data_IF_756816938280
#
_entry.id   IF_756816938280
#
_cell.length_a   1.000
_cell.length_b   1.000
_cell.length_c   1.000
_cell.angle_alpha   90.00
_cell.angle_beta   90.00
_cell.angle_gamma   90.00
#
_symmetry.space_group_name_H-M   'P 1'
#
loop_
_entity.id
_entity.type
_entity.pdbx_description
1 polymer ?
#
# COMPACT_ATOMS: atom_id res chain seq x y z
N UNK A 1 11.78 -35.77 9.98
CA UNK A 1 10.98 -34.22 9.80
C UNK A 1 11.10 -33.33 8.47
N UNK A 2 9.96 -33.20 7.76
CA UNK A 2 9.63 -32.84 6.61
C UNK A 2 9.55 -31.06 6.45
N UNK A 3 10.55 -30.81 6.20
CA UNK A 3 11.02 -28.69 6.21
C UNK A 3 9.39 -28.56 5.35
N UNK A 4 8.68 -28.13 5.45
CA UNK A 4 7.52 -27.54 4.61
C UNK A 4 7.88 -26.13 4.63
N UNK A 5 8.91 -25.58 4.13
CA UNK A 5 9.19 -24.19 4.10
C UNK A 5 8.82 -23.66 2.86
N UNK A 6 8.22 -22.58 2.71
CA UNK A 6 8.35 -21.19 1.88
C UNK A 6 7.87 -21.66 0.17
N UNK A 7 7.25 -22.42 -0.83
CA UNK A 7 7.38 -22.72 -2.04
C UNK A 7 5.89 -21.57 -2.13
N UNK A 8 4.99 -22.20 -1.24
CA UNK A 8 3.44 -21.78 -1.96
C UNK A 8 3.74 -20.21 -1.84
N UNK A 9 4.14 -19.56 -1.60
CA UNK A 9 3.66 -17.86 -1.06
C UNK A 9 4.22 -17.20 -2.14
N UNK A 10 5.78 -17.75 -2.93
CA UNK A 10 6.60 -17.18 -3.88
C UNK A 10 6.07 -17.59 -5.49
N UNK A 11 5.43 -18.02 -5.59
CA UNK A 11 4.13 -18.81 -6.65
C UNK A 11 3.02 -17.79 -6.44
N UNK A 12 2.82 -16.98 -5.59
CA UNK A 12 1.92 -15.41 -5.72
C UNK A 12 2.26 -14.45 -6.14
N UNK A 13 4.06 -13.92 -6.10
CA UNK A 13 4.53 -12.90 -6.31
C UNK A 13 4.62 -12.49 -7.96
N UNK A 14 3.81 -11.09 -7.82
CA UNK A 14 3.68 -10.66 -9.09
C UNK A 14 5.27 -10.43 -9.66
N UNK A 15 5.08 -11.25 -11.21
CA UNK A 15 6.00 -11.09 -12.32
C UNK A 15 6.07 -10.38 -13.26
N UNK A 16 6.90 -9.64 -13.16
CA UNK A 16 6.82 -8.76 -15.19
C UNK A 16 8.09 -7.58 -14.85
N UNK A 17 8.31 -7.07 -15.64
CA UNK A 17 9.39 -6.23 -16.72
C UNK A 17 8.84 -5.04 -16.99
N UNK A 18 8.93 -4.06 -15.81
CA UNK A 18 8.31 -2.46 -16.05
C UNK A 18 9.86 -1.63 -16.50
N UNK A 19 9.49 -1.25 -17.03
CA UNK A 19 10.01 -0.07 -17.93
C UNK A 19 10.25 1.67 -17.49
N UNK A 20 8.53 1.86 -17.10
CA UNK A 20 8.45 3.35 -16.85
C UNK A 20 8.76 3.61 -15.30
N UNK A 21 9.35 4.80 -14.98
CA UNK A 21 9.60 5.66 -13.59
C UNK A 21 8.64 5.07 -12.53
N UNK A 22 9.35 4.26 -11.61
CA UNK A 22 8.09 4.65 -10.34
C UNK A 22 7.55 5.44 -9.40
N UNK A 23 6.34 5.10 -9.52
CA UNK A 23 5.42 6.36 -8.66
C UNK A 23 4.93 5.57 -7.09
N UNK A 24 4.94 6.43 -6.20
CA UNK A 24 4.88 5.88 -4.84
C UNK A 24 2.55 5.87 -4.80
N UNK A 25 2.22 4.94 -4.41
CA UNK A 25 0.98 4.06 -4.71
C UNK A 25 0.45 3.98 -2.99
N UNK A 26 -0.83 4.41 -2.54
CA UNK A 26 -1.76 3.51 -1.85
C UNK A 26 -2.54 2.75 -2.24
N UNK A 27 -2.02 1.73 -1.72
CA UNK A 27 -2.85 0.34 -1.78
C UNK A 27 -3.73 -0.11 -0.66
N UNK A 28 -4.99 -0.47 -1.00
CA UNK A 28 -5.96 -0.77 0.06
C UNK A 28 -6.36 -2.17 -0.26
N UNK A 29 -6.46 -2.96 0.53
CA UNK A 29 -6.59 -3.99 0.75
C UNK A 29 -7.83 -4.39 1.29
N UNK A 30 -9.16 -5.96 0.53
CA UNK A 30 -9.94 -6.02 1.38
C UNK A 30 -9.90 -6.23 2.66
N UNK A 31 -11.23 -5.95 3.60
CA UNK A 31 -11.05 -6.25 5.07
C UNK A 31 -11.40 -7.63 5.59
N UNK A 32 -10.57 -8.37 5.45
CA UNK A 32 -10.82 -10.16 6.08
C UNK A 32 -9.98 -10.69 6.80
N UNK A 33 -10.27 -10.77 8.08
CA UNK A 33 -9.78 -11.31 9.30
C UNK A 33 -8.36 -12.28 8.94
N UNK A 34 -8.32 -13.14 7.95
CA UNK A 34 -7.08 -13.93 7.79
C UNK A 34 -6.14 -13.14 6.74
N UNK A 35 -6.20 -11.98 6.55
CA UNK A 35 -5.06 -11.05 5.30
C UNK A 35 -4.31 -10.49 5.98
N UNK A 36 -4.89 -9.85 7.08
CA UNK A 36 -3.90 -8.13 7.43
C UNK A 36 -2.39 -9.10 8.15
N UNK A 37 -2.58 -10.19 8.50
CA UNK A 37 -0.88 -11.01 8.87
C UNK A 37 -0.65 -11.24 7.96
N UNK A 38 -1.71 -12.09 6.30
CA UNK A 38 -0.89 -12.05 5.38
C UNK A 38 -0.63 -11.08 4.27
N UNK A 39 -0.33 -10.09 4.40
CA UNK A 39 -0.03 -8.56 3.73
C UNK A 39 1.68 -8.45 3.89
N UNK A 40 1.56 -8.14 5.20
CA UNK A 40 3.06 -7.59 5.88
C UNK A 40 4.04 -8.90 5.21
N UNK A 41 3.58 -10.25 5.45
CA UNK A 41 3.98 -11.10 5.05
C UNK A 41 4.34 -11.54 2.85
N UNK A 42 3.67 -11.34 2.90
CA UNK A 42 3.32 -11.50 1.06
C UNK A 42 4.10 -10.01 0.79
N UNK A 43 4.42 -8.89 1.08
CA UNK A 43 5.28 -7.81 1.26
C UNK A 43 6.53 -8.07 1.27
N UNK A 44 7.03 -8.97 2.17
CA UNK A 44 8.36 -9.55 2.41
C UNK A 44 8.73 -10.54 2.01
N UNK A 45 7.84 -10.96 1.37
CA UNK A 45 8.36 -12.60 0.95
C UNK A 45 8.63 -12.49 -1.14
N UNK A 46 7.63 -11.10 -1.73
CA UNK A 46 7.17 -10.92 -3.08
C UNK A 46 8.95 -9.71 -3.16
N UNK A 47 8.59 -8.35 -2.38
CA UNK A 47 9.30 -7.39 -2.85
C UNK A 47 10.87 -7.40 -1.71
N UNK A 48 11.99 -7.68 -2.13
CA UNK A 48 13.23 -7.24 -1.55
C UNK A 48 13.02 -5.99 -0.99
N UNK A 49 12.34 -5.20 0.03
CA UNK A 49 12.59 -4.18 0.21
C UNK A 49 12.23 -3.90 1.97
N UNK A 50 12.64 -2.60 2.34
CA UNK A 50 12.50 -2.59 3.98
C UNK A 50 10.70 -2.39 3.73
N UNK A 51 10.01 -3.07 4.61
CA UNK A 51 8.79 -2.96 5.13
C UNK A 51 8.66 -2.22 6.91
N UNK A 52 8.68 -1.28 6.76
CA UNK A 52 8.15 -0.31 8.23
C UNK A 52 6.67 -0.63 8.29
N UNK A 53 6.42 -1.36 9.08
CA UNK A 53 4.60 -1.41 10.11
C UNK A 53 5.01 0.27 10.61
N UNK A 54 3.47 1.32 10.16
CA UNK A 54 3.59 2.18 10.69
C UNK A 54 1.98 2.39 11.48
N UNK A 55 1.92 3.14 12.56
CA UNK A 55 1.12 3.19 13.32
C UNK A 55 0.32 5.15 13.05
N UNK A 56 1.74 5.68 12.74
CA UNK A 56 2.31 7.21 11.92
C UNK A 56 2.68 7.29 10.94
N UNK A 57 2.01 7.93 10.08
CA UNK A 57 3.47 8.56 8.93
C UNK A 57 3.97 9.84 9.04
N UNK A 58 4.71 10.16 9.25
CA UNK A 58 5.35 11.79 9.22
C UNK A 58 5.63 11.96 7.92
N UNK A 59 5.23 12.50 7.36
CA UNK A 59 4.99 12.97 5.64
C UNK A 59 6.25 14.18 5.70
N UNK A 60 6.46 14.85 7.14
CA UNK A 60 7.08 16.13 7.13
C UNK A 60 8.88 15.47 6.51
N UNK A 61 8.94 13.70 6.61
CA UNK A 61 10.45 13.64 6.52
C UNK A 61 10.33 12.93 5.09
N UNK A 62 11.05 13.19 4.34
CA UNK A 62 11.22 12.12 3.22
C UNK A 62 11.44 10.41 3.16
N UNK A 63 10.06 9.83 2.75
CA UNK A 63 10.30 8.31 2.91
C UNK A 63 10.98 8.37 1.73
N UNK A 64 11.77 7.28 1.89
CA UNK A 64 13.36 6.24 1.06
C UNK A 64 11.70 6.03 0.01
N UNK A 65 12.61 5.93 -1.30
CA UNK A 65 12.19 5.59 -2.55
C UNK A 65 11.32 3.76 -2.07
N UNK A 66 12.59 3.08 -2.09
CA UNK A 66 12.64 1.78 -1.25
C UNK A 66 12.03 0.99 -0.50
N UNK A 67 11.43 2.11 0.78
CA UNK A 67 10.46 1.47 1.57
C UNK A 67 8.94 1.35 1.56
N UNK A 68 8.53 0.51 1.72
CA UNK A 68 6.93 0.31 1.96
C UNK A 68 6.54 0.94 3.34
N UNK A 69 5.80 1.88 3.47
CA UNK A 69 5.12 1.63 4.42
C UNK A 69 3.87 0.86 4.95
N UNK A 70 3.84 -0.10 5.89
CA UNK A 70 2.98 -0.88 6.10
C UNK A 70 1.58 -0.36 6.73
N UNK A 71 0.23 -0.08 6.92
CA UNK A 71 -0.55 0.55 7.51
C UNK A 71 -1.84 -0.59 8.07
N UNK A 72 -2.14 -0.91 9.07
CA UNK A 72 -3.39 -1.46 9.40
C UNK A 72 -4.35 -0.20 10.36
N UNK A 73 -5.46 -0.43 10.39
CA UNK A 73 -6.50 0.22 11.29
C UNK A 73 -7.51 -0.98 11.56
N UNK A 74 -7.41 -1.25 12.76
CA UNK A 74 -8.26 -2.58 13.85
C UNK A 74 -9.81 -2.07 12.86
N UNK A 75 -10.34 -2.76 12.60
CA UNK A 75 -11.90 -2.78 12.51
C UNK A 75 -12.00 -2.07 10.99
N UNK A 76 -11.19 -1.45 10.66
CA UNK A 76 -11.39 0.06 9.20
C UNK A 76 -10.75 -0.69 7.67
N UNK A 77 -9.56 -0.91 7.99
CA UNK A 77 -9.02 -1.20 6.60
C UNK A 77 -7.65 -1.30 7.01
N UNK A 78 -6.93 -2.64 5.88
CA UNK A 78 -5.63 -2.88 5.51
C UNK A 78 -5.41 -1.74 4.57
N UNK A 79 -3.42 -1.62 4.28
CA UNK A 79 -2.88 -1.40 3.17
C UNK A 79 -1.49 -0.91 3.17
N UNK A 80 -1.17 -0.54 2.39
CA UNK A 80 0.57 -0.21 1.97
C UNK A 80 0.45 0.68 1.45
N UNK A 81 1.64 1.91 1.65
CA UNK A 81 2.19 2.47 0.48
C UNK A 81 3.69 2.57 0.04
N UNK A 82 3.86 2.29 -1.22
CA UNK A 82 5.13 1.80 -1.87
C UNK A 82 5.30 2.59 -3.34
N UNK A 83 6.59 2.48 -3.88
CA UNK A 83 6.80 3.01 -5.50
C UNK A 83 7.03 1.63 -5.75
N UNK A 84 5.81 1.96 -7.12
CA UNK A 84 5.96 0.84 -7.75
C UNK A 84 6.04 1.48 -9.57
N UNK A 85 5.96 0.61 -10.51
CA UNK A 85 5.74 1.22 -11.83
C UNK A 85 4.15 1.33 -12.24
N UNK A 86 3.64 2.42 -12.78
CA UNK A 86 2.22 2.37 -12.94
C UNK A 86 1.93 1.38 -13.83
N UNK A 87 2.71 0.72 -14.69
CA UNK A 87 2.46 -0.40 -15.74
C UNK A 87 1.75 -1.71 -14.39
N UNK A 88 2.53 -1.92 -13.41
CA UNK A 88 2.59 -2.42 -12.40
C UNK A 88 1.16 -2.77 -11.82
N UNK A 89 0.85 -1.13 -11.51
CA UNK A 89 0.02 -0.90 -10.52
C UNK A 89 -1.87 -1.32 -11.29
N UNK A 90 -1.84 -0.60 -12.65
CA UNK A 90 -2.43 -0.92 -13.91
C UNK A 90 -2.88 -2.98 -13.55
N UNK A 91 -2.12 -3.29 -13.60
CA UNK A 91 -2.18 -5.04 -13.39
C UNK A 91 -3.07 -5.47 -12.32
N UNK A 92 -4.04 -4.52 -11.90
CA UNK A 92 -4.62 -5.15 -10.49
C UNK A 92 -4.78 -6.36 -10.02
N UNK A 93 -4.77 -7.52 -11.01
CA UNK A 93 -4.72 -8.84 -10.83
C UNK A 93 -3.68 -9.08 -10.62
N UNK A 94 -2.54 -8.85 -10.13
CA UNK A 94 -1.29 -8.98 -9.96
C UNK A 94 -1.13 -8.82 -8.21
N UNK A 95 -2.23 -7.85 -7.66
CA UNK A 95 -1.78 -7.35 -6.00
C UNK A 95 -3.39 -8.23 -5.24
N UNK A 96 -2.37 -8.81 -4.36
CA UNK A 96 -2.93 -9.87 -3.87
C UNK A 96 -3.90 -9.10 -3.10
N UNK A 97 -5.01 -9.72 -2.91
CA UNK A 97 -6.26 -9.15 -2.00
C UNK A 97 -6.34 -7.47 -2.51
N UNK A 98 -6.60 -7.31 -3.37
CA UNK A 98 -6.74 -5.48 -3.78
C UNK A 98 -8.37 -5.08 -4.10
N UNK A 99 -8.43 -4.41 -2.80
CA UNK A 99 -9.87 -3.66 -2.86
C UNK A 99 -9.69 -2.27 -3.62
N UNK A 100 -8.57 -1.33 -3.60
CA UNK A 100 -8.65 -0.30 -4.15
C UNK A 100 -7.36 0.86 -4.39
N UNK A 101 -7.06 1.31 -4.78
CA UNK A 101 -5.72 2.28 -5.48
C UNK A 101 -6.65 3.73 -5.56
N UNK A 102 -6.36 4.30 -4.35
CA UNK A 102 -6.37 5.38 -3.75
C UNK A 102 -6.07 6.80 -4.75
N UNK A 103 -4.76 6.33 -5.01
CA UNK A 103 -3.76 7.98 -6.15
C UNK A 103 -5.17 7.95 -7.32
N UNK A 104 -5.86 7.25 -7.96
CA UNK A 104 -6.91 7.56 -9.19
C UNK A 104 -7.65 8.66 -8.67
N UNK A 105 -8.33 8.39 -7.66
CA UNK A 105 -9.23 9.77 -6.63
C UNK A 105 -8.53 11.42 -6.32
N UNK A 106 -7.57 10.39 -5.43
CA UNK A 106 -6.71 11.45 -4.80
C UNK A 106 -5.03 11.23 -4.66
N UNK A 107 -4.75 12.29 -5.69
CA UNK A 107 -3.19 12.22 -6.15
C UNK A 107 -2.38 12.59 -5.07
N UNK A 108 -1.11 11.97 -4.70
CA UNK A 108 -0.70 12.36 -3.58
C UNK A 108 0.28 13.77 -4.24
N UNK A 109 -0.25 14.74 -4.70
CA UNK A 109 0.25 16.25 -5.47
C UNK A 109 0.13 17.55 -4.31
N UNK A 110 0.02 16.90 -2.97
CA UNK A 110 -0.20 18.57 -2.08
C UNK A 110 -1.24 19.74 -2.89
N UNK A 111 -2.49 18.84 -3.22
CA UNK A 111 -3.32 19.66 -3.60
C UNK A 111 -4.65 19.06 -3.99
N UNK A 112 -5.12 19.56 -2.34
CA UNK A 112 -6.61 18.86 -1.34
C UNK A 112 -7.10 20.28 -1.30
N UNK A 113 -8.11 20.65 -2.31
CA UNK A 113 -8.86 21.21 -2.28
C UNK A 113 -10.50 21.04 -0.64
N UNK A 114 -10.56 21.37 0.43
CA UNK A 114 -11.65 21.41 1.30
C UNK A 114 -12.69 21.48 0.43
N UNK A 115 -13.96 20.60 0.43
CA UNK A 115 -15.42 21.47 -0.40
C UNK A 115 -15.94 22.03 1.18
N UNK A 116 -16.71 23.11 0.65
CA UNK A 116 -17.54 24.25 1.13
C UNK A 116 -18.97 24.07 2.01
N UNK A 117 -18.51 22.47 1.89
CA UNK A 117 -19.54 21.82 3.51
C UNK A 117 -18.94 21.27 4.21
N UNK A 118 -17.41 21.40 4.37
CA UNK A 118 -16.47 21.14 5.88
C UNK A 118 -16.25 22.38 6.43
N UNK A 119 -17.49 22.65 7.01
CA UNK A 119 -17.96 23.98 7.58
C UNK A 119 -17.07 24.17 8.91
N UNK A 120 -16.81 25.39 9.71
CA UNK A 120 -16.52 25.59 10.51
C UNK A 120 -16.91 24.81 12.02
N UNK A 121 -15.75 24.32 12.45
CA UNK A 121 -16.06 23.28 14.08
C UNK A 121 -15.91 21.99 13.75
N UNK A 122 -15.33 21.13 12.38
CA UNK A 122 -14.49 20.05 12.11
C UNK A 122 -13.24 20.00 12.41
N UNK A 123 -12.58 18.90 12.67
CA UNK A 123 -11.52 18.39 11.75
C UNK A 123 -10.96 17.77 10.93
N UNK A 124 -10.62 18.50 10.44
CA UNK A 124 -10.08 17.19 8.73
C UNK A 124 -8.53 17.02 8.82
N UNK A 125 -8.74 15.70 8.94
CA UNK A 125 -7.36 15.31 8.48
C UNK A 125 -7.13 14.72 6.57
N UNK A 126 -6.15 15.32 5.86
CA UNK A 126 -5.43 15.15 4.63
C UNK A 126 -4.86 14.12 4.79
N UNK A 127 -4.04 12.87 4.36
CA UNK A 127 -3.47 12.12 4.67
C UNK A 127 -2.61 12.09 2.98
N UNK A 128 -1.50 12.75 2.39
CA UNK A 128 -1.33 13.09 1.55
C UNK A 128 0.35 12.94 1.28
#
# INVERSE_FOLDING_TARGET
ATLLTSVDSAENCPKGNFKDSQKRFNIMLLKDEKDAESHFKWLSECFDRNIKQTTSVDFSKPIDKTDVLDFSVEDAFHGYSANFHPEFVKKRKLIFNLDRIDQKRFPLDRKYEFPNSARKGVNVYVVD
#
